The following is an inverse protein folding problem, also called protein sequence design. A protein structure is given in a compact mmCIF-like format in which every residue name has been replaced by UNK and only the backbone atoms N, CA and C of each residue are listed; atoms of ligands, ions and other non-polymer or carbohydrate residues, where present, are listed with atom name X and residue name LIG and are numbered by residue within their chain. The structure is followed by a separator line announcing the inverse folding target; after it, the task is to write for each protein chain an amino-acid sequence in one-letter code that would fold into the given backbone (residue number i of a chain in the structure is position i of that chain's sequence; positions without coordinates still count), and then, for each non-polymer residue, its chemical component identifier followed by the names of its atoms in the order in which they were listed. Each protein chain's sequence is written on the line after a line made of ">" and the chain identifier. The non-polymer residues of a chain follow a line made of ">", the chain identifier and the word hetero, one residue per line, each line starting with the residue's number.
data_IF_084859482772
#
_entry.id   IF_084859482772
#
_cell.length_a   1.000
_cell.length_b   1.000
_cell.length_c   1.000
_cell.angle_alpha   90.00
_cell.angle_beta   90.00
_cell.angle_gamma   90.00
#
_symmetry.space_group_name_H-M   'P 1'
#
loop_
_entity.id
_entity.type
_entity.pdbx_description
1 polymer ?
#
# COMPACT_ATOMS: atom_id res chain seq x y z
N UNK A 1 -9.95 -4.82 -2.15
CA UNK A 1 -8.67 -4.10 -1.46
C UNK A 1 -7.73 -5.62 -2.46
N UNK A 2 -6.82 -6.38 -1.78
CA UNK A 2 -5.73 -7.22 -2.75
C UNK A 2 -6.04 -7.72 -3.79
N UNK A 3 -6.77 -8.50 -4.40
CA UNK A 3 -7.17 -8.25 -5.42
C UNK A 3 -7.44 -7.09 -6.76
N UNK A 4 -7.74 -6.30 -6.42
CA UNK A 4 -7.98 -4.76 -6.67
C UNK A 4 -6.72 -4.35 -6.90
N UNK A 5 -5.58 -4.14 -6.38
CA UNK A 5 -4.02 -3.78 -6.02
C UNK A 5 -3.63 -4.58 -6.90
N UNK A 6 -3.77 -6.14 -6.71
CA UNK A 6 -2.90 -6.85 -7.52
C UNK A 6 -3.15 -6.67 -9.25
N UNK A 7 -4.20 -6.47 -9.69
CA UNK A 7 -4.97 -6.03 -10.96
C UNK A 7 -3.92 -4.64 -11.73
N UNK A 8 -3.87 -3.93 -10.55
CA UNK A 8 -3.44 -2.79 -10.80
C UNK A 8 -2.00 -2.88 -11.03
N UNK A 9 -1.43 -3.56 -10.14
CA UNK A 9 0.04 -3.43 -10.49
C UNK A 9 0.56 -4.27 -11.40
N UNK A 10 0.25 -5.37 -12.35
CA UNK A 10 0.37 -6.13 -13.10
C UNK A 10 1.21 -6.82 -12.97
N UNK A 11 1.90 -7.89 -14.09
CA UNK A 11 2.29 -9.35 -13.81
C UNK A 11 3.89 -8.97 -13.65
N UNK A 12 4.32 -7.49 -13.71
CA UNK A 12 6.16 -6.98 -13.84
C UNK A 12 6.43 -6.95 -12.24
N UNK A 13 5.61 -6.46 -11.83
CA UNK A 13 5.83 -5.79 -10.54
C UNK A 13 5.05 -6.56 -8.93
N UNK A 14 6.28 -6.81 -8.41
CA UNK A 14 5.85 -8.31 -7.21
C UNK A 14 5.37 -7.04 -5.89
N UNK A 15 4.12 -7.62 -5.36
CA UNK A 15 3.37 -6.39 -4.57
C UNK A 15 3.63 -7.57 -2.98
N UNK A 16 3.95 -7.05 -2.15
CA UNK A 16 4.69 -7.52 -0.96
C UNK A 16 3.52 -6.66 0.13
N UNK A 17 2.65 -7.38 1.34
CA UNK A 17 1.56 -6.34 2.07
C UNK A 17 1.97 -6.86 3.70
N UNK A 18 2.08 -5.94 4.38
CA UNK A 18 2.31 -6.30 5.95
C UNK A 18 2.10 -5.43 6.82
N UNK A 19 0.98 -6.32 7.48
CA UNK A 19 -0.01 -5.53 8.17
C UNK A 19 -0.08 -6.49 9.49
N UNK A 20 0.53 -5.84 10.96
CA UNK A 20 0.68 -6.86 12.12
C UNK A 20 -0.70 -6.55 12.36
N UNK A 21 -1.21 -7.55 13.08
CA UNK A 21 -1.97 -7.88 13.99
C UNK A 21 -2.69 -7.36 15.14
N UNK A 22 -1.83 -6.76 15.47
CA UNK A 22 -1.48 -5.74 16.98
C UNK A 22 -1.68 -4.30 16.75
N UNK A 23 -2.63 -4.22 15.56
CA UNK A 23 -2.49 -2.12 15.32
C UNK A 23 -3.58 -2.11 15.82
N UNK A 24 -3.69 -0.79 16.80
CA UNK A 24 -5.00 -0.21 17.12
C UNK A 24 -5.60 -0.01 15.73
N UNK A 25 -7.19 0.15 16.43
CA UNK A 25 -8.30 0.46 15.24
C UNK A 25 -8.22 2.15 15.05
N UNK A 26 -8.41 2.34 13.96
CA UNK A 26 -8.26 4.03 13.25
C UNK A 26 -10.16 4.09 12.69
N UNK A 27 -10.51 5.66 12.64
CA UNK A 27 -12.21 6.41 12.52
C UNK A 27 -11.26 6.44 10.68
N UNK A 28 -11.64 6.24 9.99
CA UNK A 28 -11.27 6.32 8.48
C UNK A 28 -12.91 5.96 7.69
N UNK A 29 -12.51 7.23 6.73
CA UNK A 29 -13.84 6.65 5.04
C UNK A 29 -12.85 5.23 4.30
N UNK A 30 -13.44 3.87 4.46
CA UNK A 30 -12.78 3.31 3.90
C UNK A 30 -12.78 3.17 2.57
N UNK A 31 -13.32 4.07 1.39
CA UNK A 31 -13.43 4.49 -0.10
C UNK A 31 -12.23 5.34 0.00
N UNK A 32 -12.31 6.43 0.85
CA UNK A 32 -10.90 7.44 0.71
C UNK A 32 -9.87 6.58 0.59
N UNK A 33 -9.45 5.60 1.75
CA UNK A 33 -8.14 5.28 1.81
C UNK A 33 -8.27 4.29 0.50
N UNK A 34 -9.24 3.46 0.28
CA UNK A 34 -9.04 2.25 -1.39
C UNK A 34 -8.24 3.19 -2.15
N UNK A 35 -9.11 4.11 -2.53
CA UNK A 35 -8.45 4.93 -3.24
C UNK A 35 -7.03 6.48 -3.02
N UNK A 36 -6.74 6.30 -1.96
CA UNK A 36 -5.22 6.70 -2.10
C UNK A 36 -4.63 5.78 -2.19
N UNK A 37 -4.81 4.34 -1.45
CA UNK A 37 -3.58 3.14 -2.00
C UNK A 37 -3.87 3.12 -3.24
N UNK A 38 -4.84 2.99 -4.24
CA UNK A 38 -4.75 2.51 -5.52
C UNK A 38 -3.81 3.98 -6.50
N UNK A 39 -3.90 5.30 -5.56
CA UNK A 39 -3.33 5.85 -6.45
C UNK A 39 -1.34 5.67 -6.07
N UNK A 40 -1.10 5.81 -5.21
CA UNK A 40 -0.12 5.09 -4.69
C UNK A 40 0.52 4.09 -5.56
N UNK A 41 -0.32 2.79 -5.34
CA UNK A 41 0.29 1.51 -6.05
C UNK A 41 0.29 2.08 -7.86
N UNK A 42 -0.40 2.66 -8.29
CA UNK A 42 0.01 2.58 -9.44
C UNK A 42 0.88 3.81 -10.11
N UNK A 43 1.08 5.08 -9.25
CA UNK A 43 2.26 5.54 -8.96
C UNK A 43 3.64 4.82 -8.37
N UNK A 44 3.59 3.94 -8.18
CA UNK A 44 4.68 3.21 -7.65
C UNK A 44 5.43 2.37 -8.73
N UNK A 45 3.90 1.62 -9.48
CA UNK A 45 4.43 0.45 -11.00
C UNK A 45 4.76 2.08 -12.46
N UNK A 46 4.05 3.04 -12.12
CA UNK A 46 4.53 3.65 -13.23
C UNK A 46 6.22 4.52 -12.99
N UNK A 47 6.42 4.06 -11.93
CA UNK A 47 7.92 4.33 -11.69
C UNK A 47 8.72 3.38 -12.34
N UNK A 48 8.35 2.19 -12.38
CA UNK A 48 8.80 0.49 -12.95
C UNK A 48 8.76 -0.09 -13.74
N UNK A 49 9.02 0.66 -14.89
CA UNK A 49 8.78 0.31 -16.11
C UNK A 49 9.37 -0.99 -16.55
N UNK A 50 10.73 -1.71 -16.18
CA UNK A 50 11.17 -2.99 -15.98
C UNK A 50 10.80 -3.75 -14.86
N UNK A 51 9.88 -3.64 -14.21
CA UNK A 51 9.37 -4.39 -13.53
C UNK A 51 9.93 -4.06 -12.16
N UNK A 52 9.50 -4.80 -11.05
CA UNK A 52 10.18 -4.56 -9.54
C UNK A 52 9.20 -5.01 -8.52
N UNK A 53 9.80 -4.88 -7.42
CA UNK A 53 9.17 -5.30 -6.06
C UNK A 53 8.44 -3.77 -5.03
N UNK A 54 7.32 -3.51 -5.30
CA UNK A 54 6.46 -2.71 -3.97
C UNK A 54 5.92 -3.67 -2.72
N UNK A 55 6.16 -2.85 -1.38
CA UNK A 55 5.98 -3.05 -0.34
C UNK A 55 5.04 -2.06 0.56
N UNK A 56 3.66 -2.56 0.87
CA UNK A 56 3.01 -1.98 1.66
C UNK A 56 2.53 -2.01 3.02
N UNK A 57 3.11 -1.17 3.98
CA UNK A 57 3.31 -1.46 5.12
C UNK A 57 2.87 -0.60 5.88
N UNK A 58 2.13 -1.08 7.49
CA UNK A 58 1.18 -0.18 8.02
C UNK A 58 1.83 -0.32 9.57
N UNK A 59 2.34 0.81 10.25
CA UNK A 59 2.61 1.09 11.82
C UNK A 59 2.16 1.96 12.31
N UNK A 60 2.57 1.41 13.62
CA UNK A 60 1.84 2.81 14.51
C UNK A 60 3.10 3.59 14.69
N UNK A 61 2.18 4.74 14.53
CA UNK A 61 3.35 6.46 14.69
C UNK A 61 4.63 6.24 15.79
N UNK A 62 5.74 5.63 15.71
CA UNK A 62 6.69 6.36 16.77
C UNK A 62 6.96 7.91 16.49
N UNK A 63 6.24 8.71 17.55
CA UNK A 63 6.31 9.87 17.47
C UNK A 63 7.66 10.19 17.68
N UNK A 64 8.45 10.52 17.01
CA UNK A 64 10.27 10.80 17.78
C UNK A 64 10.00 12.48 18.21
N UNK A 65 9.92 12.51 19.52
CA UNK A 65 9.68 13.95 19.87
C UNK A 65 11.21 14.99 19.26
N UNK A 66 11.10 15.62 18.45
CA UNK A 66 12.61 16.19 18.09
C UNK A 66 13.07 17.53 19.49
#
# INVERSE_FOLDING_TARGET
>A
MQELLARSVGSSVETTTNVPGDLPSVLVDGDQIELGLLNLVVNARDAMPDGGKESISVTTPSLRTL
#
